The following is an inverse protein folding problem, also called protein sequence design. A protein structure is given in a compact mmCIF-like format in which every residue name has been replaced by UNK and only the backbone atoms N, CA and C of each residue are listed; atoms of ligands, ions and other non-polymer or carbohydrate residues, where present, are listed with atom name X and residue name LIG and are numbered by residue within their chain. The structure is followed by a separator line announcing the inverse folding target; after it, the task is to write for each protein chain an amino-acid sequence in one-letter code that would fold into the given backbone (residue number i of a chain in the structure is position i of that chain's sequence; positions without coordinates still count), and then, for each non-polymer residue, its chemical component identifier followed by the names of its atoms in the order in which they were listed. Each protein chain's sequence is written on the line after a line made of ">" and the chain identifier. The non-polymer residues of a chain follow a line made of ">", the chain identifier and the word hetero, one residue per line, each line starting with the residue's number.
data_IF_663564726651
#
_entry.id   IF_663564726651
#
_cell.length_a   1.000
_cell.length_b   1.000
_cell.length_c   1.000
_cell.angle_alpha   90.00
_cell.angle_beta   90.00
_cell.angle_gamma   90.00
#
_symmetry.space_group_name_H-M   'P 1'
#
loop_
_entity.id
_entity.type
_entity.pdbx_description
1 polymer ?
#
# COMPACT_ATOMS: atom_id res chain seq x y z
N UNK A 1 -7.68 -29.72 18.21
CA UNK A 1 -9.27 -29.04 17.66
C UNK A 1 -9.37 -27.40 17.34
N UNK A 2 -9.12 -26.83 18.74
CA UNK A 2 -8.79 -25.36 18.40
C UNK A 2 -7.91 -24.78 17.59
N UNK A 3 -6.87 -25.32 17.73
CA UNK A 3 -5.37 -25.04 16.77
C UNK A 3 -5.93 -25.32 15.19
N UNK A 4 -6.85 -26.13 14.70
CA UNK A 4 -7.16 -26.43 13.35
C UNK A 4 -8.06 -25.68 12.94
N UNK A 5 -8.73 -25.46 13.96
CA UNK A 5 -10.23 -24.55 13.82
C UNK A 5 -10.00 -23.20 13.54
N UNK A 6 -8.66 -22.65 14.07
CA UNK A 6 -7.67 -21.23 14.20
C UNK A 6 -7.45 -20.80 12.34
N UNK A 7 -6.80 -21.88 12.48
CA UNK A 7 -6.03 -22.48 11.02
C UNK A 7 -7.01 -22.38 9.87
N UNK A 8 -8.04 -22.82 10.47
CA UNK A 8 -8.87 -22.89 8.85
C UNK A 8 -9.98 -21.48 8.50
N UNK A 9 -10.11 -20.78 9.93
CA UNK A 9 -10.80 -19.43 9.96
C UNK A 9 -9.91 -18.05 9.86
N UNK A 10 -8.10 -18.70 9.74
CA UNK A 10 -7.42 -17.27 9.68
C UNK A 10 -7.33 -17.33 7.94
N UNK A 11 -7.87 -16.94 7.19
CA UNK A 11 -7.92 -16.57 6.23
C UNK A 11 -7.23 -15.24 5.83
N UNK A 12 -5.67 -15.48 5.66
CA UNK A 12 -4.14 -15.58 5.42
C UNK A 12 -4.51 -13.83 4.17
N UNK A 13 -5.67 -14.22 3.54
CA UNK A 13 -6.17 -13.59 2.50
C UNK A 13 -6.49 -11.52 3.29
N UNK A 14 -7.57 -12.12 3.91
CA UNK A 14 -8.33 -11.01 5.02
C UNK A 14 -6.89 -10.49 5.78
N UNK A 15 -5.92 -11.34 6.26
CA UNK A 15 -5.00 -10.33 6.67
C UNK A 15 -4.30 -9.48 6.25
N UNK A 16 -3.71 -10.16 4.65
CA UNK A 16 -3.10 -9.33 3.74
C UNK A 16 -3.20 -8.16 3.45
N UNK A 17 -4.94 -8.20 3.45
CA UNK A 17 -5.68 -7.48 3.02
C UNK A 17 -5.74 -6.36 3.62
N UNK A 18 -6.34 -6.42 5.34
CA UNK A 18 -5.77 -5.40 5.74
C UNK A 18 -4.45 -4.69 6.19
N UNK A 19 -2.91 -5.44 6.36
CA UNK A 19 -2.07 -5.07 6.15
C UNK A 19 -1.41 -4.44 5.43
N UNK A 20 -2.16 -4.47 3.66
CA UNK A 20 -1.75 -3.55 2.56
C UNK A 20 -2.65 -2.30 2.21
N UNK A 21 -3.86 -2.19 2.92
CA UNK A 21 -4.76 -1.11 2.75
C UNK A 21 -4.60 -0.15 4.11
N UNK A 22 -4.32 -0.97 5.26
CA UNK A 22 -4.15 -0.07 6.30
C UNK A 22 -3.02 1.19 6.48
N UNK A 23 -1.77 0.99 5.80
CA UNK A 23 -0.88 1.75 5.75
C UNK A 23 -0.97 2.72 5.04
N UNK A 24 -1.50 2.67 3.43
CA UNK A 24 -2.21 3.60 2.75
C UNK A 24 -3.41 4.79 3.19
N UNK A 25 -4.24 3.73 3.96
CA UNK A 25 -4.87 4.69 5.18
C UNK A 25 -4.20 5.63 6.04
N UNK A 26 -3.50 5.16 6.82
CA UNK A 26 -2.33 6.20 7.68
C UNK A 26 -1.72 7.14 6.40
N UNK A 27 -0.87 6.77 5.45
CA UNK A 27 -0.24 7.63 4.86
C UNK A 27 -1.38 9.10 4.13
N UNK A 28 -2.80 8.22 3.56
CA UNK A 28 -3.44 9.16 3.28
C UNK A 28 -4.49 10.17 4.54
N UNK A 29 -3.94 9.78 5.85
CA UNK A 29 -4.58 10.53 6.99
C UNK A 29 -3.44 11.39 7.00
N UNK A 30 -1.99 11.47 6.74
CA UNK A 30 -0.88 12.30 6.81
C UNK A 30 -1.30 13.64 6.22
N UNK A 31 -1.81 13.31 4.77
CA UNK A 31 -2.13 14.61 3.96
C UNK A 31 -3.49 15.35 3.72
N UNK A 32 -4.22 14.51 4.81
CA UNK A 32 -5.60 14.85 4.94
C UNK A 32 -5.86 16.38 5.62
N UNK A 33 -5.14 16.82 6.29
CA UNK A 33 -5.10 17.99 7.25
C UNK A 33 -5.12 18.86 6.28
N UNK A 34 -4.00 19.09 5.66
CA UNK A 34 -3.43 20.29 4.42
C UNK A 34 -4.08 20.10 3.08
N UNK A 35 -4.71 18.70 2.86
CA UNK A 35 -5.86 19.02 1.35
C UNK A 35 -7.00 19.65 2.19
N UNK A 36 -7.63 19.11 2.92
CA UNK A 36 -8.83 19.99 3.86
C UNK A 36 -8.67 22.04 3.42
N UNK A 37 -7.28 22.18 3.88
CA UNK A 37 -7.26 23.59 3.75
C UNK A 37 -7.32 23.82 2.41
N UNK A 38 -6.69 23.37 1.76
CA UNK A 38 -6.23 23.58 -0.04
C UNK A 38 -8.28 23.56 -0.61
N UNK A 39 -9.15 22.45 -0.13
CA UNK A 39 -10.50 22.49 -0.51
C UNK A 39 -10.92 24.04 -0.02
N UNK A 40 -11.00 24.59 0.92
CA UNK A 40 -11.47 25.70 1.92
C UNK A 40 -11.10 26.55 0.80
N UNK A 41 -9.38 26.68 0.74
CA UNK A 41 -9.15 28.17 -0.11
C UNK A 41 -9.42 27.78 -1.65
N UNK A 42 -10.44 27.38 -1.86
CA UNK A 42 -11.20 27.24 -3.38
C UNK A 42 -9.93 26.94 -4.65
N UNK A 43 -8.83 26.31 -4.37
CA UNK A 43 -8.02 25.89 -5.19
C UNK A 43 -8.30 24.94 -6.33
N UNK A 44 -7.91 25.28 -7.38
CA UNK A 44 -8.18 24.50 -8.53
C UNK A 44 -7.83 22.95 -8.44
N UNK A 45 -8.61 21.67 -8.44
CA UNK A 45 -7.99 20.52 -8.58
C UNK A 45 -7.22 20.03 -9.64
N UNK A 46 -6.42 19.87 -9.51
CA UNK A 46 -5.39 19.58 -10.53
C UNK A 46 -4.48 18.38 -10.11
N UNK A 47 -4.10 17.60 -10.75
CA UNK A 47 -3.25 16.08 -10.51
C UNK A 47 -1.64 16.09 -11.13
N UNK A 48 -0.79 16.19 -10.12
CA UNK A 48 0.94 15.90 -10.31
C UNK A 48 1.35 14.61 -10.74
N UNK A 49 0.77 14.72 -12.04
CA UNK A 49 1.57 13.12 -12.86
C UNK A 49 2.78 12.81 -12.54
N UNK A 50 3.74 13.68 -12.53
CA UNK A 50 5.30 13.99 -12.71
C UNK A 50 5.47 12.67 -11.17
N UNK A 51 5.09 13.53 -9.84
CA UNK A 51 4.81 12.94 -9.02
C UNK A 51 4.73 11.37 -8.38
N UNK A 52 3.38 11.61 -8.92
CA UNK A 52 2.40 9.86 -8.82
C UNK A 52 3.42 8.96 -9.65
N UNK A 53 4.09 8.90 -10.86
CA UNK A 53 4.91 8.33 -11.49
C UNK A 53 6.23 7.85 -10.95
N UNK A 54 6.11 9.13 -10.55
CA UNK A 54 8.04 8.98 -10.30
C UNK A 54 7.97 8.39 -8.47
N UNK A 55 7.17 8.59 -7.91
CA UNK A 55 7.16 8.01 -6.47
C UNK A 55 6.07 7.32 -6.09
N UNK A 56 4.94 7.69 -6.38
CA UNK A 56 3.22 6.57 -6.25
C UNK A 56 3.69 5.48 -6.90
N UNK A 57 3.91 5.34 -8.13
CA UNK A 57 3.81 3.73 -8.97
C UNK A 57 4.79 2.98 -8.23
N UNK A 58 6.38 3.62 -8.48
CA UNK A 58 6.82 2.63 -7.55
C UNK A 58 6.35 2.11 -6.28
N UNK A 59 5.96 2.79 -5.27
CA UNK A 59 5.94 2.44 -3.94
C UNK A 59 4.06 1.88 -4.32
N UNK A 60 3.42 2.12 -5.01
CA UNK A 60 2.48 0.84 -5.38
C UNK A 60 3.19 -0.71 -5.64
N UNK A 61 4.04 -0.46 -6.57
CA UNK A 61 4.43 -1.90 -7.04
C UNK A 61 4.69 -2.58 -5.95
N UNK A 62 5.77 -2.23 -5.10
CA UNK A 62 6.75 -2.66 -3.43
C UNK A 62 5.52 -2.91 -3.59
N UNK A 63 4.42 -2.39 -2.78
CA UNK A 63 3.57 -2.86 -2.39
C UNK A 63 2.45 -3.84 -2.90
N UNK A 64 2.31 -3.91 -4.45
CA UNK A 64 1.72 -4.57 -4.67
C UNK A 64 2.39 -6.19 -5.33
N UNK A 65 3.65 -6.29 -5.36
CA UNK A 65 4.50 -7.23 -5.05
C UNK A 65 4.47 -8.11 -4.01
N UNK A 66 3.79 -7.23 -2.31
CA UNK A 66 4.14 -8.29 -1.60
C UNK A 66 2.79 -8.33 -1.44
N UNK A 67 1.72 -8.43 -2.00
CA UNK A 67 0.27 -8.89 -2.18
C UNK A 67 0.14 -10.41 -3.20
N UNK A 68 0.91 -10.25 -4.03
CA UNK A 68 0.97 -11.15 -5.20
C UNK A 68 1.76 -12.61 -4.49
N UNK A 69 2.23 -12.62 -3.42
CA UNK A 69 2.64 -13.85 -3.08
C UNK A 69 2.43 -14.62 -2.38
N UNK A 70 1.01 -14.01 -2.02
CA UNK A 70 -0.41 -14.76 -1.48
C UNK A 70 -0.77 -14.99 -2.11
N UNK A 71 -1.32 -14.82 -3.35
CA UNK A 71 -1.90 -15.52 -4.70
C UNK A 71 -0.73 -16.33 -5.74
N UNK A 72 -1.96 -17.65 -6.21
CA UNK A 72 -1.57 -18.14 -7.84
C UNK A 72 -0.37 -17.69 -8.70
N UNK A 73 -1.08 -16.38 -8.86
CA UNK A 73 -0.52 -14.75 -9.69
C UNK A 73 1.17 -14.86 -9.42
N UNK A 74 1.34 -14.83 -8.10
CA UNK A 74 2.61 -14.78 -7.97
C UNK A 74 3.95 -15.71 -7.61
N UNK A 75 3.52 -17.06 -7.82
CA UNK A 75 3.98 -18.50 -8.06
C UNK A 75 4.45 -18.35 -9.21
N UNK A 76 3.73 -17.85 -10.36
CA UNK A 76 4.33 -18.13 -12.17
C UNK A 76 5.31 -16.69 -12.09
N UNK A 77 5.19 -15.70 -11.67
CA UNK A 77 5.51 -13.99 -12.53
C UNK A 77 6.72 -13.83 -11.90
N UNK A 78 7.01 -14.39 -10.25
CA UNK A 78 8.69 -13.75 -10.00
C UNK A 78 9.22 -15.03 -9.00
N UNK A 79 10.27 -15.83 -10.08
CA UNK A 79 11.48 -16.89 -9.45
C UNK A 79 12.42 -16.62 -7.93
N UNK A 80 12.36 -15.01 -7.92
CA UNK A 80 13.30 -14.19 -6.97
C UNK A 80 12.59 -13.72 -5.98
N UNK A 81 11.01 -13.47 -5.36
CA UNK A 81 11.08 -13.24 -4.44
C UNK A 81 10.85 -13.41 -3.13
N UNK A 82 11.11 -14.81 -3.19
CA UNK A 82 11.42 -15.63 -1.71
C UNK A 82 12.09 -14.90 -1.09
N UNK A 83 13.25 -14.25 -1.29
CA UNK A 83 14.63 -14.05 -0.35
C UNK A 83 14.08 -12.79 0.80
N UNK A 84 13.88 -11.52 -0.31
CA UNK A 84 13.74 -9.82 0.26
C UNK A 84 12.48 -10.12 0.74
N UNK A 85 11.43 -10.38 0.80
CA UNK A 85 9.94 -11.09 1.38
C UNK A 85 9.96 -11.91 2.64
N UNK A 86 10.46 -13.11 2.43
CA UNK A 86 10.61 -14.20 3.70
C UNK A 86 11.14 -13.55 4.66
N UNK A 87 12.38 -12.56 4.53
CA UNK A 87 13.11 -12.38 5.81
C UNK A 87 12.56 -11.70 6.58
N UNK A 88 10.73 -11.16 6.44
CA UNK A 88 10.26 -10.90 7.67
C UNK A 88 10.24 -9.62 7.50
N UNK A 89 10.55 -8.92 6.58
CA UNK A 89 10.99 -7.52 6.60
C UNK A 89 9.20 -5.84 6.61
N UNK A 90 7.87 -6.52 7.30
CA UNK A 90 7.34 -5.92 6.77
C UNK A 90 6.97 -4.49 7.01
N UNK A 91 8.18 -3.96 7.56
CA UNK A 91 8.48 -2.46 7.54
C UNK A 91 8.49 -1.64 6.03
N UNK A 92 9.12 -2.73 5.02
CA UNK A 92 8.93 -1.97 3.61
C UNK A 92 7.58 -2.16 3.11
N UNK A 93 6.98 -3.19 3.49
CA UNK A 93 5.63 -3.05 2.75
C UNK A 93 4.69 -1.57 3.27
N UNK A 94 5.28 -1.54 4.60
CA UNK A 94 3.90 -0.48 5.54
C UNK A 94 4.60 0.59 5.30
N UNK A 95 5.96 0.61 4.95
CA UNK A 95 6.48 2.39 5.11
C UNK A 95 6.13 2.88 3.09
N UNK A 96 6.19 1.93 2.42
CA UNK A 96 5.63 1.50 0.84
C UNK A 96 4.04 2.23 0.49
N UNK A 97 3.08 0.92 1.31
CA UNK A 97 1.79 1.80 1.40
C UNK A 97 1.59 3.12 2.51
N UNK A 98 2.29 3.69 3.16
CA UNK A 98 2.28 5.16 3.59
C UNK A 98 2.29 6.21 2.28
N UNK A 99 3.90 5.91 1.94
CA UNK A 99 4.26 6.81 0.99
C UNK A 99 3.50 6.74 -0.28
N UNK A 100 2.79 5.16 -0.65
CA UNK A 100 1.52 5.58 -1.62
C UNK A 100 0.98 6.46 -0.96
N UNK A 101 -0.02 6.26 -0.03
CA UNK A 101 -1.10 7.00 0.26
C UNK A 101 -0.82 8.49 0.42
N UNK A 102 -0.02 8.59 1.31
CA UNK A 102 0.76 10.30 1.32
C UNK A 102 0.82 10.55 -0.26
N UNK A 103 1.49 10.09 -1.17
CA UNK A 103 1.48 10.57 -2.55
C UNK A 103 0.63 10.64 -3.72
N UNK A 104 -0.59 9.50 -3.08
CA UNK A 104 -1.63 9.90 -3.71
C UNK A 104 -3.00 11.24 -3.73
N UNK A 105 -2.10 11.66 -2.24
CA UNK A 105 -3.34 12.83 -1.66
C UNK A 105 -1.94 13.99 -1.95
N UNK A 106 -1.00 14.03 -2.11
CA UNK A 106 0.10 14.83 -1.99
C UNK A 106 -0.16 15.48 -3.81
N UNK A 107 -0.10 14.56 -4.69
CA UNK A 107 -0.15 14.56 -6.32
C UNK A 107 -1.38 15.36 -6.04
N UNK A 108 -2.77 15.11 -5.56
CA UNK A 108 -4.04 16.15 -6.08
C UNK A 108 -3.42 17.50 -5.40
N UNK A 109 -2.47 18.06 -6.04
CA UNK A 109 -2.74 19.93 -6.15
C UNK A 109 -2.90 20.38 -7.56
N UNK A 110 -3.54 21.30 -7.65
CA UNK A 110 -3.49 23.21 -7.21
C UNK A 110 -3.99 23.43 -6.79
#
# INVERSE_FOLDING_TARGET
>A
MLKQEYMKNYEALSFVWFSSIYPIGIGMLLKLPKLINEIIENRQWTFDWAKFMGVGLPSLGVLSISILIFTPAGENIIPFVPEIMYSGNSTIQTMAGVVFGFILLDSVKK
#
